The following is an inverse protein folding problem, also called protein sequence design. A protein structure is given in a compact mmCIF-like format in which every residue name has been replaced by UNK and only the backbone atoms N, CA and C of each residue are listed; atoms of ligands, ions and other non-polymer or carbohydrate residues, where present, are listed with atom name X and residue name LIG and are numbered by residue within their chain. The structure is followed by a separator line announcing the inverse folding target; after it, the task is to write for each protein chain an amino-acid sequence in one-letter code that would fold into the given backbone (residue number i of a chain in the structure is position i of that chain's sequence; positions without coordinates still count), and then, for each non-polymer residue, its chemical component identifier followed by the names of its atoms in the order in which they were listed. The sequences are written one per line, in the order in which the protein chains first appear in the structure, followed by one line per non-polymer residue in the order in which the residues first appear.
data_IF_272447184947
#
_entry.id   IF_272447184947
#
_cell.length_a   1.000
_cell.length_b   1.000
_cell.length_c   1.000
_cell.angle_alpha   90.00
_cell.angle_beta   90.00
_cell.angle_gamma   90.00
#
_symmetry.space_group_name_H-M   'P 1'
#
loop_
_entity.id
_entity.type
_entity.pdbx_description
1 polymer ?
#
# COMPACT_ATOMS: atom_id res chain seq x y z
N UNK A 1 -6.51 15.22 -11.09
CA UNK A 1 -6.73 14.50 -9.58
C UNK A 1 -5.17 14.66 -9.22
N UNK A 2 -5.16 15.13 -7.88
CA UNK A 2 -3.46 15.12 -7.52
C UNK A 2 -2.93 13.57 -6.32
N UNK A 3 -1.86 13.23 -7.01
CA UNK A 3 -1.75 11.55 -6.56
C UNK A 3 -1.13 12.31 -4.58
N UNK A 4 -1.38 13.44 -4.29
CA UNK A 4 -1.25 13.80 -2.92
C UNK A 4 -2.63 13.78 -1.92
N UNK A 5 -4.23 13.41 -3.15
CA UNK A 5 -5.19 13.34 -2.22
C UNK A 5 -5.49 11.42 -1.96
N UNK A 6 -4.34 10.89 -2.37
CA UNK A 6 -4.63 9.37 -2.34
C UNK A 6 -3.09 8.66 -1.37
N UNK A 7 -1.82 9.64 -1.82
CA UNK A 7 -0.76 9.36 -1.00
C UNK A 7 -0.22 10.09 -0.45
N UNK A 8 0.38 10.16 0.74
CA UNK A 8 1.56 10.87 1.33
C UNK A 8 2.94 10.40 0.90
N UNK A 9 3.66 11.08 0.83
CA UNK A 9 5.26 11.64 0.49
C UNK A 9 5.65 12.32 1.88
N UNK A 10 7.18 11.58 2.15
CA UNK A 10 7.89 11.92 3.47
C UNK A 10 9.22 12.02 3.35
N UNK A 11 10.21 12.62 3.44
CA UNK A 11 11.57 12.38 3.05
C UNK A 11 12.03 11.35 4.56
N UNK A 12 11.90 11.47 5.26
CA UNK A 12 12.21 11.24 7.13
C UNK A 12 11.09 9.83 7.56
N UNK A 13 11.45 8.72 7.75
CA UNK A 13 10.83 7.75 8.46
C UNK A 13 11.50 7.51 9.98
N UNK A 14 12.73 8.22 10.15
CA UNK A 14 13.66 7.92 11.50
C UNK A 14 12.55 8.40 12.56
N UNK A 15 11.66 9.50 12.92
CA UNK A 15 10.74 9.34 13.62
C UNK A 15 9.70 8.39 13.53
N UNK A 16 9.61 7.36 14.42
CA UNK A 16 8.31 6.55 14.26
C UNK A 16 6.76 7.65 14.08
N UNK A 17 6.46 7.27 12.89
CA UNK A 17 5.29 7.83 12.29
C UNK A 17 4.42 8.15 13.29
N UNK A 18 3.59 9.26 14.12
CA UNK A 18 2.30 8.91 14.77
C UNK A 18 1.45 8.19 14.09
N UNK A 19 0.79 7.07 14.01
CA UNK A 19 -0.17 6.25 13.58
C UNK A 19 -0.68 6.45 15.01
N UNK A 20 -1.91 6.88 14.29
CA UNK A 20 -3.22 7.45 15.67
C UNK A 20 -3.84 5.95 15.39
N UNK A 21 -3.19 4.80 14.50
CA UNK A 21 -4.02 3.51 14.47
C UNK A 21 -3.03 2.50 14.75
N UNK A 22 -3.50 1.32 13.40
CA UNK A 22 -2.27 0.53 13.31
C UNK A 22 -1.56 0.79 12.16
N UNK A 23 -0.17 0.60 12.24
CA UNK A 23 1.14 0.70 11.65
C UNK A 23 1.59 -0.52 10.88
N UNK A 24 1.70 -0.77 9.58
CA UNK A 24 2.21 -1.61 9.13
C UNK A 24 3.88 -0.59 8.13
N UNK A 25 4.94 -1.64 7.95
CA UNK A 25 5.65 -0.82 7.61
C UNK A 25 6.37 -1.92 6.38
N UNK A 26 6.86 -1.65 5.10
CA UNK A 26 7.48 -2.81 4.23
C UNK A 26 8.89 -2.64 4.55
N UNK A 27 9.37 -3.76 5.07
CA UNK A 27 10.68 -3.95 5.07
C UNK A 27 11.53 -3.63 4.07
N UNK A 28 12.76 -3.14 3.63
CA UNK A 28 13.29 -2.70 2.85
C UNK A 28 13.77 -4.41 1.87
N UNK A 29 14.41 -4.01 0.45
CA UNK A 29 14.91 -5.28 0.51
C UNK A 29 14.02 -6.28 -0.75
N UNK A 30 12.64 -5.72 -0.80
CA UNK A 30 11.65 -6.84 -1.60
C UNK A 30 12.20 -6.39 -2.66
N UNK A 31 12.24 -7.86 -3.36
CA UNK A 31 12.98 -7.79 -4.47
C UNK A 31 11.85 -8.68 -5.78
N UNK A 32 11.09 -9.45 -5.27
CA UNK A 32 9.66 -10.02 -6.37
C UNK A 32 8.71 -9.40 -5.78
N UNK A 33 7.70 -10.15 -6.57
CA UNK A 33 6.19 -9.89 -5.86
C UNK A 33 5.36 -11.11 -5.16
N UNK A 34 5.89 -12.01 -5.27
CA UNK A 34 5.68 -13.38 -4.48
C UNK A 34 6.29 -13.19 -2.95
N UNK A 35 7.42 -11.94 -2.85
CA UNK A 35 7.88 -11.71 -1.38
C UNK A 35 6.74 -10.67 -1.28
N UNK A 36 7.01 -9.90 -1.86
CA UNK A 36 5.51 -8.65 -2.04
C UNK A 36 4.56 -8.71 -0.88
N UNK A 37 3.65 -10.15 -2.09
CA UNK A 37 2.52 -10.48 -1.54
C UNK A 37 2.48 -11.42 0.09
N UNK A 38 3.60 -11.90 0.41
CA UNK A 38 3.57 -12.98 1.30
C UNK A 38 4.03 -11.59 2.70
N UNK A 39 4.93 -10.97 2.52
CA UNK A 39 5.53 -10.06 3.54
C UNK A 39 3.78 -8.96 3.35
N UNK A 40 3.07 -8.44 2.38
CA UNK A 40 2.03 -7.70 2.90
C UNK A 40 0.91 -8.97 4.00
N UNK A 41 0.74 -9.96 3.15
CA UNK A 41 -0.20 -10.71 4.23
C UNK A 41 0.57 -10.70 5.52
N UNK A 42 1.51 -10.83 6.60
CA UNK A 42 2.44 -10.57 7.38
C UNK A 42 2.27 -9.41 7.67
N UNK A 43 2.39 -8.28 7.68
CA UNK A 43 2.81 -6.85 8.44
C UNK A 43 1.06 -6.48 8.23
N UNK A 44 0.54 -6.77 7.96
CA UNK A 44 -0.74 -6.23 7.80
C UNK A 44 -2.01 -7.63 8.21
N UNK A 45 -1.49 -8.59 8.73
CA UNK A 45 -2.65 -9.36 9.49
C UNK A 45 -3.21 -10.34 9.00
N UNK A 46 -2.72 -10.73 7.35
CA UNK A 46 -4.35 -10.65 6.35
C UNK A 46 -4.77 -12.80 6.73
N UNK A 47 -5.98 -13.14 6.99
CA UNK A 47 -6.47 -14.22 7.20
C UNK A 47 -5.32 -15.20 7.19
N UNK A 48 -5.57 -16.58 7.40
CA UNK A 48 -4.72 -17.45 6.94
C UNK A 48 -5.80 -18.34 5.43
N UNK A 49 -6.91 -17.81 5.07
CA UNK A 49 -7.58 -17.74 3.78
C UNK A 49 -6.81 -16.75 2.97
N UNK A 50 -6.31 -16.18 2.82
CA UNK A 50 -5.98 -14.93 2.28
C UNK A 50 -4.73 -15.68 0.90
N UNK A 51 -5.13 -15.75 -0.24
CA UNK A 51 -4.53 -16.24 -1.20
C UNK A 51 -3.07 -15.92 -1.68
N UNK A 52 -2.61 -16.29 -2.13
CA UNK A 52 -0.92 -15.66 -2.65
C UNK A 52 -0.89 -15.32 -3.93
N UNK A 53 -1.90 -13.99 -4.51
CA UNK A 53 -2.13 -13.32 -5.39
C UNK A 53 -2.66 -11.85 -5.86
N UNK A 54 -2.14 -11.07 -6.59
CA UNK A 54 -2.78 -10.21 -6.09
C UNK A 54 -4.48 -9.80 -6.29
N UNK A 55 -4.93 -10.59 -6.61
CA UNK A 55 -6.34 -10.61 -6.74
C UNK A 55 -6.91 -10.35 -4.99
N UNK A 56 -6.12 -11.47 -4.24
CA UNK A 56 -6.40 -11.97 -2.84
C UNK A 56 -5.92 -11.19 -2.21
N UNK A 57 -4.40 -10.19 -2.84
CA UNK A 57 -5.01 -8.56 -1.59
C UNK A 57 -5.54 -7.79 -1.67
N UNK A 58 -5.92 -7.23 -3.01
CA UNK A 58 -7.25 -6.54 -3.64
C UNK A 58 -8.62 -7.28 -2.46
N UNK A 59 -9.01 -7.81 -2.57
CA UNK A 59 -9.73 -8.59 -1.35
C UNK A 59 -9.56 -7.95 0.05
N UNK A 60 -8.72 -8.73 0.34
CA UNK A 60 -7.98 -8.52 1.72
C UNK A 60 -7.45 -7.35 2.23
N UNK A 61 -7.13 -6.61 1.10
CA UNK A 61 -7.13 -4.59 1.29
C UNK A 61 -8.85 -4.10 1.38
N UNK A 62 -9.35 -4.49 0.85
CA UNK A 62 -11.11 -3.99 1.14
C UNK A 62 -11.53 -4.70 2.05
N UNK A 63 -11.03 -5.14 2.76
CA UNK A 63 -12.13 -5.58 4.66
C UNK A 63 -10.70 -5.79 5.56
N UNK A 64 -10.60 -4.49 6.90
CA UNK A 64 -9.61 -4.84 7.63
C UNK A 64 -10.34 -5.47 8.87
N UNK A 65 -11.11 -6.26 8.82
CA UNK A 65 -12.23 -6.31 9.64
C UNK A 65 -11.20 -7.30 10.79
N UNK A 66 -10.32 -7.94 10.94
CA UNK A 66 -9.06 -8.37 11.67
C UNK A 66 -8.37 -7.45 12.71
N UNK A 67 -8.28 -5.90 11.86
CA UNK A 67 -7.43 -5.01 12.49
C UNK A 67 -8.80 -3.92 13.60
N UNK A 68 -8.51 -4.35 14.65
CA UNK A 68 -9.07 -3.41 15.61
C UNK A 68 -9.15 -1.82 15.53
N UNK A 69 -8.01 -1.54 14.69
CA UNK A 69 -7.86 -0.16 14.65
C UNK A 69 -8.60 0.34 12.93
N UNK A 70 -9.34 1.61 13.57
CA UNK A 70 -10.08 1.94 12.56
C UNK A 70 -9.11 2.84 11.34
N UNK A 71 -8.33 3.42 11.73
CA UNK A 71 -6.88 3.95 10.79
C UNK A 71 -5.60 2.83 10.71
N UNK A 72 -5.23 2.28 9.71
CA UNK A 72 -4.60 1.97 8.90
C UNK A 72 -3.81 2.36 8.15
N UNK A 73 -2.61 2.35 9.04
CA UNK A 73 -1.40 3.24 7.68
C UNK A 73 -0.28 1.75 7.41
N UNK A 74 -0.16 2.18 6.01
CA UNK A 74 0.83 0.93 4.59
C UNK A 74 2.00 2.18 4.42
N UNK A 75 3.36 1.87 5.23
CA UNK A 75 4.50 2.43 5.17
C UNK A 75 5.26 1.99 3.72
N UNK A 76 5.95 2.59 3.14
CA UNK A 76 7.01 2.23 2.41
C UNK A 76 8.41 3.29 2.06
N UNK A 77 9.25 2.74 3.14
CA UNK A 77 10.38 3.41 3.39
C UNK A 77 11.16 3.49 2.37
N UNK A 78 10.96 2.53 1.38
CA UNK A 78 11.65 2.34 0.41
C UNK A 78 10.74 1.86 -1.08
N UNK A 79 10.62 2.11 -2.21
CA UNK A 79 9.73 1.14 -2.79
C UNK A 79 10.02 -0.37 -3.40
N UNK A 80 9.37 -1.24 -3.16
CA UNK A 80 9.65 -2.60 -3.33
C UNK A 80 10.33 -2.87 -5.22
N UNK A 81 11.23 -3.61 -5.34
CA UNK A 81 11.88 -3.49 -6.77
C UNK A 81 11.71 -4.71 -7.27
N UNK A 82 10.37 -4.82 -7.31
CA UNK A 82 9.51 -5.81 -8.33
C UNK A 82 9.36 -5.26 -9.59
N UNK A 83 8.80 -6.43 -10.51
CA UNK A 83 8.80 -5.75 -11.98
C UNK A 83 7.82 -4.58 -12.19
N UNK A 84 7.81 -4.19 -13.30
CA UNK A 84 7.36 -3.07 -13.60
C UNK A 84 6.08 -3.17 -13.60
N UNK A 85 4.95 -3.86 -14.22
CA UNK A 85 3.74 -4.42 -14.45
C UNK A 85 3.09 -4.89 -12.93
N UNK A 86 3.90 -5.82 -12.63
CA UNK A 86 3.43 -6.08 -11.18
C UNK A 86 3.41 -4.55 -10.03
N UNK A 87 4.42 -4.17 -10.10
CA UNK A 87 4.39 -2.31 -8.97
C UNK A 87 3.20 -1.80 -9.83
N UNK A 88 3.03 -1.99 -10.92
CA UNK A 88 1.62 -0.85 -11.36
C UNK A 88 0.32 -1.72 -11.13
N UNK A 89 0.30 -2.74 -10.68
CA UNK A 89 -0.92 -3.75 -10.66
C UNK A 89 -0.98 -3.35 -8.80
N UNK A 90 0.18 -3.43 -8.07
CA UNK A 90 0.44 -3.47 -6.74
C UNK A 90 0.10 -1.61 -6.16
N UNK A 91 0.42 -0.59 -7.43
CA UNK A 91 -0.24 0.91 -6.92
C UNK A 91 -1.50 1.36 -7.76
N UNK A 92 -1.95 0.42 -8.30
CA UNK A 92 -3.15 0.00 -8.73
C UNK A 92 -4.16 0.06 -7.49
N UNK A 93 -4.15 -1.18 -6.61
CA UNK A 93 -4.94 -1.73 -6.06
C UNK A 93 -4.64 -0.95 -4.63
N UNK A 94 -3.29 -0.37 -4.26
CA UNK A 94 -3.44 0.57 -3.03
C UNK A 94 -4.23 2.06 -3.23
N UNK A 95 -4.38 2.20 -4.66
CA UNK A 95 -5.01 3.46 -5.25
C UNK A 95 -6.77 2.97 -4.78
N UNK A 96 -6.80 2.12 -5.09
CA UNK A 96 -8.40 1.74 -5.23
C UNK A 96 -9.03 1.61 -3.89
N UNK A 97 -7.67 1.20 -2.89
CA UNK A 97 -7.83 0.82 -1.84
C UNK A 97 -8.09 1.89 -1.31
N UNK A 98 -7.23 2.85 -1.41
CA UNK A 98 -7.31 4.42 -0.30
C UNK A 98 -9.12 5.10 -0.82
N UNK A 99 -8.79 5.19 -1.99
CA UNK A 99 -10.10 5.78 -2.62
C UNK A 99 -11.18 5.09 -1.98
N UNK A 100 -11.70 3.75 -2.00
CA UNK A 100 -12.84 3.34 -1.37
C UNK A 100 -12.72 3.21 0.46
N UNK A 101 -11.84 3.43 1.16
CA UNK A 101 -12.23 3.73 2.26
C UNK A 101 -12.19 5.42 2.56
N UNK A 102 -12.31 6.07 1.49
CA UNK A 102 -12.08 7.63 1.65
C UNK A 102 -13.81 7.89 2.03
N UNK A 103 -14.50 7.29 1.52
CA UNK A 103 -16.35 7.12 2.28
C UNK A 103 -16.59 6.82 3.05
N UNK A 104 -15.65 5.89 3.71
CA UNK A 104 -16.38 5.19 5.05
C UNK A 104 -15.63 6.31 6.06
N UNK A 105 -17.10 6.64 6.81
CA UNK A 105 -16.52 7.80 8.34
C UNK A 105 -16.32 6.97 9.45
N UNK A 106 -15.64 5.72 9.40
CA UNK A 106 -15.11 5.40 10.59
C UNK A 106 -13.56 5.45 10.32
N UNK A 107 -13.63 4.55 9.06
CA UNK A 107 -12.46 4.10 8.78
C UNK A 107 -11.62 4.73 7.76
N UNK A 108 -10.30 4.24 7.97
CA UNK A 108 -9.03 5.16 6.90
C UNK A 108 -7.75 4.76 6.72
N UNK A 109 -7.83 3.76 4.95
CA UNK A 109 -6.75 3.26 4.97
C UNK A 109 -5.91 4.48 4.17
N UNK A 110 -4.43 4.66 4.83
CA UNK A 110 -3.28 5.71 4.51
C UNK A 110 -2.09 4.88 4.03
N UNK A 111 -1.64 5.16 2.36
CA UNK A 111 -0.18 5.01 2.01
C UNK A 111 0.46 5.71 2.45
N UNK A 112 1.83 5.66 3.15
CA UNK A 112 2.66 6.23 2.94
C UNK A 112 4.02 6.31 1.87
N UNK A 113 4.17 6.43 1.38
CA UNK A 113 5.71 6.43 0.14
C UNK A 113 7.02 7.55 0.83
N UNK A 114 7.79 6.95 0.73
CA UNK A 114 9.30 7.62 0.83
C UNK A 114 9.56 8.72 -0.42
N UNK A 115 9.87 10.08 -0.35
CA UNK A 115 9.23 11.48 -1.03
C UNK A 115 10.42 11.35 -2.37
N UNK A 116 11.65 10.76 -2.25
CA UNK A 116 12.19 9.82 -3.17
C UNK A 116 11.56 9.08 -4.60
N UNK A 117 10.92 8.71 -3.78
CA UNK A 117 9.91 7.29 -5.19
C UNK A 117 8.48 7.64 -5.52
N UNK A 118 8.19 9.55 -5.26
CA UNK A 118 7.18 9.45 -5.68
C UNK A 118 6.76 9.51 -7.11
N UNK A 119 7.63 10.00 -8.10
CA UNK A 119 8.31 9.75 -9.72
C UNK A 119 7.73 8.16 -9.77
N UNK A 120 8.89 7.37 -9.24
CA UNK A 120 8.35 6.09 -9.64
C UNK A 120 6.38 5.96 -9.68
N UNK A 121 6.14 6.08 -8.26
CA UNK A 121 4.30 6.07 -7.82
C UNK A 121 3.40 6.39 -8.98
N UNK A 122 4.09 7.65 -9.42
CA UNK A 122 3.29 8.71 -10.28
C UNK A 122 3.29 8.14 -11.42
N UNK A 123 4.49 7.12 -12.12
CA UNK A 123 5.11 7.25 -13.66
C UNK A 123 3.66 5.64 -13.02
N UNK A 124 3.79 4.61 -12.04
CA UNK A 124 3.18 3.87 -12.29
C UNK A 124 1.28 3.93 -11.71
N UNK A 125 0.70 4.74 -11.72
CA UNK A 125 -0.59 5.54 -11.90
C UNK A 125 -0.60 6.28 -13.14
N UNK A 126 -0.08 6.98 -13.57
CA UNK A 126 -0.61 7.71 -14.96
C UNK A 126 0.06 7.61 -16.05
N UNK A 127 1.01 5.95 -16.09
CA UNK A 127 1.62 5.45 -17.59
C UNK A 127 0.13 5.30 -18.41
N UNK A 128 -0.22 5.81 -19.24
CA UNK A 128 -1.38 5.55 -19.81
C UNK A 128 -0.74 4.22 -20.58
N UNK A 129 -1.92 3.03 -20.87
CA UNK A 129 -1.82 2.13 -21.58
C UNK A 129 -1.43 2.39 -23.28
N UNK A 130 -0.26 2.12 -23.43
CA UNK A 130 0.06 2.29 -24.73
C UNK A 130 -0.90 1.62 -25.84
N UNK A 131 -1.72 2.20 -26.02
CA UNK A 131 -3.01 1.56 -26.96
C UNK A 131 -2.04 1.11 -28.28
#
# INVERSE_FOLDING_TARGET
MYIDDYFQFRDNFDVRLPCAGFCATLPVGVESSEELIEVLKKILLFPAYCGSNWNAIDECMGDFSWIEQCQISLIHPVIPKVPALELKIYIEILYSRVESWRYDDDHKFIVIFNNKDRTIVESALFSHPNK
#
